data_IF_873803052967
#
_entry.id   IF_873803052967
#
_cell.length_a   1.000
_cell.length_b   1.000
_cell.length_c   1.000
_cell.angle_alpha   90.00
_cell.angle_beta   90.00
_cell.angle_gamma   90.00
#
_symmetry.space_group_name_H-M   'P 1'
#
loop_
_entity.id
_entity.type
_entity.pdbx_description
1 polymer ?
#
# COMPACT_ATOMS: atom_id res chain seq x y z
N UNK A 1 24.64 -0.01 0.24
CA UNK A 1 24.37 -0.72 1.13
C UNK A 1 23.22 -0.58 1.78
N UNK A 2 22.51 -1.23 2.98
CA UNK A 2 21.77 -1.37 3.04
C UNK A 2 20.56 -0.52 3.61
N UNK A 3 19.94 -0.05 3.19
CA UNK A 3 19.02 1.26 4.15
C UNK A 3 18.45 1.11 5.34
N UNK A 4 17.73 -0.40 5.96
CA UNK A 4 17.19 -0.63 6.63
C UNK A 4 18.11 -1.43 7.16
N UNK A 5 18.58 -1.66 8.56
CA UNK A 5 18.99 -1.87 9.74
C UNK A 5 18.09 -2.29 10.67
N UNK A 6 18.32 -3.67 11.18
CA UNK A 6 17.62 -4.31 12.71
C UNK A 6 17.41 -3.04 13.30
N UNK A 7 18.08 -2.06 13.75
CA UNK A 7 18.12 -0.51 14.98
C UNK A 7 17.18 -0.05 14.10
N UNK A 8 17.21 0.04 12.88
CA UNK A 8 16.47 1.52 12.15
C UNK A 8 14.78 0.66 11.99
N UNK A 9 14.61 -0.56 11.97
CA UNK A 9 13.41 -1.26 11.75
C UNK A 9 12.98 -1.11 12.93
N UNK A 10 13.37 -1.31 14.83
CA UNK A 10 12.78 -1.18 15.65
C UNK A 10 12.63 0.69 15.81
N UNK A 11 13.46 1.40 14.99
CA UNK A 11 13.43 2.85 15.86
C UNK A 11 12.00 3.06 14.29
N UNK A 12 11.87 2.61 13.29
CA UNK A 12 10.67 2.62 12.42
C UNK A 12 8.92 2.33 13.49
N UNK A 13 9.00 1.40 14.28
CA UNK A 13 8.04 0.67 14.90
C UNK A 13 7.93 1.05 16.14
N UNK A 14 9.05 1.69 16.87
CA UNK A 14 8.90 2.29 18.00
C UNK A 14 8.83 3.97 18.56
N UNK A 15 9.88 4.78 17.67
CA UNK A 15 9.98 5.76 17.67
C UNK A 15 8.71 7.03 17.41
N UNK A 16 7.44 6.36 17.07
CA UNK A 16 6.47 6.71 16.27
C UNK A 16 5.08 6.30 17.01
N UNK A 17 4.93 6.81 18.33
CA UNK A 17 4.08 5.72 18.88
C UNK A 17 2.22 6.14 18.65
N UNK A 18 2.13 7.26 17.67
CA UNK A 18 0.76 7.72 17.07
C UNK A 18 0.93 6.46 15.80
N UNK A 19 2.16 6.44 15.48
CA UNK A 19 2.04 5.52 13.81
C UNK A 19 2.00 3.72 14.72
N UNK A 20 1.99 3.62 15.46
CA UNK A 20 2.14 1.93 15.88
C UNK A 20 1.35 1.03 15.12
N UNK A 21 0.25 1.19 14.82
CA UNK A 21 -0.21 0.49 13.64
C UNK A 21 -0.77 0.82 12.24
N UNK A 22 0.18 1.58 11.79
CA UNK A 22 0.37 2.17 10.27
C UNK A 22 1.85 2.17 10.10
N UNK A 23 3.26 2.70 10.48
CA UNK A 23 3.96 2.95 10.63
C UNK A 23 4.58 2.23 9.52
N UNK A 24 4.08 0.53 9.17
CA UNK A 24 4.76 -0.72 8.13
C UNK A 24 4.29 0.19 6.61
N UNK A 25 3.06 0.71 6.81
CA UNK A 25 1.96 0.92 5.58
C UNK A 25 3.30 2.35 5.30
N UNK A 26 3.49 3.06 6.01
CA UNK A 26 4.33 4.16 5.47
C UNK A 26 5.57 4.39 5.19
N UNK A 27 6.37 3.52 5.83
CA UNK A 27 7.24 3.21 5.33
C UNK A 27 7.60 2.39 3.96
N UNK A 28 6.85 1.22 4.18
CA UNK A 28 6.46 0.53 2.41
C UNK A 28 6.17 1.77 1.75
N UNK A 29 5.31 2.93 1.43
CA UNK A 29 5.12 3.97 1.12
C UNK A 29 6.59 4.61 0.84
N UNK A 30 7.02 4.88 1.83
CA UNK A 30 8.45 5.97 1.40
C UNK A 30 9.65 5.22 0.86
N UNK A 31 9.92 3.84 0.78
CA UNK A 31 10.64 3.18 0.15
C UNK A 31 10.15 3.01 -0.91
N UNK A 32 8.70 2.85 -1.49
CA UNK A 32 8.43 2.23 -3.01
C UNK A 32 8.79 4.03 -3.44
N UNK A 33 8.25 5.13 -3.08
CA UNK A 33 8.74 6.14 -4.38
C UNK A 33 10.23 6.78 -3.76
N UNK A 34 11.03 6.47 -3.21
CA UNK A 34 12.62 6.48 -2.87
C UNK A 34 13.53 5.49 -3.53
N UNK A 35 12.51 4.85 -4.24
CA UNK A 35 13.28 3.75 -5.13
C UNK A 35 14.18 2.40 -4.57
N UNK A 36 13.56 2.49 -3.52
CA UNK A 36 14.13 1.60 -2.22
C UNK A 36 13.42 -0.40 -2.32
N UNK A 37 13.16 -1.01 -3.37
CA UNK A 37 11.78 -1.98 -3.22
C UNK A 37 12.85 -2.99 -2.62
N UNK A 38 13.76 -3.41 -2.49
CA UNK A 38 14.67 -4.16 -1.84
C UNK A 38 14.64 -3.99 -0.23
N UNK A 39 13.90 -3.19 0.28
CA UNK A 39 13.53 -2.83 1.76
C UNK A 39 12.71 -3.20 2.25
N UNK A 40 11.56 -2.96 1.37
CA UNK A 40 10.50 -3.69 1.18
C UNK A 40 10.18 -4.93 2.21
N UNK A 41 10.73 -6.22 1.81
CA UNK A 41 10.72 -7.52 2.52
C UNK A 41 10.96 -7.34 3.41
N UNK A 42 12.24 -6.47 3.75
CA UNK A 42 12.16 -6.63 5.72
C UNK A 42 11.31 -5.87 6.31
N UNK A 43 10.63 -4.71 5.71
CA UNK A 43 9.83 -3.94 6.70
C UNK A 43 8.32 -5.04 6.79
N UNK A 44 7.84 -5.94 5.81
CA UNK A 44 6.96 -6.66 5.63
C UNK A 44 7.23 -8.18 6.76
N UNK A 45 8.10 -8.62 7.01
CA UNK A 45 8.51 -9.79 7.76
C UNK A 45 8.51 -9.12 9.09
N UNK A 46 9.02 -8.00 9.19
CA UNK A 46 9.03 -7.97 10.55
C UNK A 46 7.64 -7.16 10.75
N UNK A 47 6.99 -6.38 10.44
CA UNK A 47 5.43 -5.90 10.64
C UNK A 47 4.92 -7.25 11.26
N UNK A 48 5.00 -8.47 10.19
CA UNK A 48 4.22 -9.47 10.23
C UNK A 48 4.40 -9.96 11.67
N UNK A 49 5.53 -9.84 12.12
CA UNK A 49 6.05 -10.50 13.54
C UNK A 49 5.22 -9.19 14.54
N UNK A 50 5.99 -8.10 14.33
CA UNK A 50 5.88 -7.24 15.32
C UNK A 50 4.79 -6.58 15.78
N UNK A 51 3.52 -6.38 14.88
CA UNK A 51 1.94 -6.71 15.00
C UNK A 51 1.37 -7.61 15.50
N UNK A 52 2.09 -8.61 16.41
CA UNK A 52 1.53 -9.51 17.06
C UNK A 52 1.75 -9.04 18.32
N UNK A 53 2.88 -8.41 19.01
CA UNK A 53 3.10 -7.39 20.10
C UNK A 53 1.90 -6.53 20.71
N UNK A 54 1.97 -6.66 21.80
CA UNK A 54 0.38 -5.45 22.27
C UNK A 54 1.49 -4.03 22.13
N UNK A 55 1.16 -3.07 21.51
CA UNK A 55 1.83 -1.81 21.70
C UNK A 55 1.01 -1.11 23.57
N UNK A 56 2.48 -0.91 24.20
CA UNK A 56 2.74 0.09 24.91
C UNK A 56 3.30 1.05 25.27
N UNK A 57 2.57 2.58 25.65
CA UNK A 57 3.60 3.30 25.37
C UNK A 57 4.35 3.61 26.73
N UNK A 58 3.60 3.06 27.81
CA UNK A 58 4.57 3.26 29.10
C UNK A 58 5.70 2.42 29.52
N UNK A 59 6.04 1.44 28.16
CA UNK A 59 7.49 0.80 28.47
C UNK A 59 8.80 1.64 27.34
N UNK A 60 9.58 1.96 28.14
CA UNK A 60 10.48 2.41 27.97
C UNK A 60 11.31 2.19 27.05
N UNK A 61 12.32 2.71 26.10
CA UNK A 61 13.66 2.02 26.05
C UNK A 61 13.42 0.46 24.81
N UNK A 62 12.23 0.81 24.16
CA UNK A 62 11.78 -0.10 23.18
C UNK A 62 13.00 -0.24 21.43
N UNK A 63 13.26 1.19 21.48
CA UNK A 63 14.12 1.29 20.48
C UNK A 63 15.44 0.72 20.24
N UNK A 64 16.00 0.46 21.44
CA UNK A 64 17.53 -0.29 21.59
C UNK A 64 17.27 -1.43 22.38
N UNK A 65 16.21 -1.85 22.65
CA UNK A 65 15.79 -2.82 23.29
C UNK A 65 16.57 -4.38 22.58
N UNK A 66 17.61 -4.93 23.05
CA UNK A 66 18.47 -6.25 22.27
C UNK A 66 17.37 -7.31 21.49
N UNK A 67 16.48 -7.71 22.14
CA UNK A 67 15.49 -8.85 21.92
C UNK A 67 14.33 -8.36 20.77
N UNK A 68 14.14 -6.89 20.60
CA UNK A 68 13.29 -6.31 19.28
C UNK A 68 14.65 -5.82 18.41
N UNK A 69 15.86 -5.90 18.63
CA UNK A 69 16.72 -6.06 17.79
C UNK A 69 16.88 -7.16 17.19
N UNK A 70 17.31 -8.20 17.65
CA UNK A 70 17.27 -9.65 17.66
C UNK A 70 15.75 -10.00 16.80
N UNK A 71 15.14 -9.58 17.21
CA UNK A 71 13.89 -10.26 16.33
C UNK A 71 13.34 -8.98 14.97
N UNK A 72 13.85 -8.08 14.70
CA UNK A 72 14.11 -7.33 13.73
C UNK A 72 14.95 -8.11 12.49
N UNK A 73 16.50 -8.44 13.51
CA UNK A 73 17.37 -9.27 12.85
C UNK A 73 16.99 -10.56 12.14
N UNK A 74 16.13 -11.30 12.84
CA UNK A 74 15.64 -12.26 12.31
C UNK A 74 14.36 -11.97 11.28
N UNK A 75 14.12 -11.17 10.89
CA UNK A 75 13.36 -10.99 10.40
C UNK A 75 13.69 -10.55 8.68
N UNK A 76 14.73 -9.56 8.67
CA UNK A 76 15.64 -9.41 7.45
C UNK A 76 16.44 -10.39 6.99
N UNK A 77 16.65 -11.83 7.93
CA UNK A 77 17.37 -13.07 7.82
C UNK A 77 16.20 -13.90 7.16
N UNK A 78 14.79 -13.82 7.45
CA UNK A 78 14.23 -14.73 7.07
C UNK A 78 13.49 -13.96 5.37
N UNK A 79 13.30 -12.60 5.97
CA UNK A 79 12.70 -11.97 4.31
C UNK A 79 13.87 -12.75 3.11
N UNK A 80 15.30 -12.45 3.24
CA UNK A 80 16.11 -13.53 2.32
C UNK A 80 16.20 -14.48 2.18
N UNK A 81 15.95 -15.33 3.20
CA UNK A 81 15.97 -16.88 3.21
C UNK A 81 14.55 -17.32 2.23
N UNK A 82 13.38 -16.25 2.57
CA UNK A 82 12.61 -16.42 1.82
C UNK A 82 12.60 -16.23 -0.26
N UNK A 83 13.30 -15.28 -0.03
CA UNK A 83 13.56 -15.10 -1.29
C UNK A 83 14.54 -15.94 -2.48
N UNK A 84 15.43 -16.44 -1.76
CA UNK A 84 16.16 -18.11 -2.23
C UNK A 84 14.95 -18.90 -2.50
N UNK A 85 14.55 -19.63 -1.32
CA UNK A 85 13.26 -20.65 -1.77
C UNK A 85 12.53 -20.34 -3.07
N UNK A 86 11.97 -19.17 -3.02
CA UNK A 86 10.76 -19.14 -3.77
C UNK A 86 12.07 -18.82 -5.24
N UNK A 87 12.67 -18.65 -5.18
CA UNK A 87 13.61 -19.14 -6.71
C UNK A 87 13.72 -20.27 -7.00
N UNK A 88 14.21 -21.10 -6.26
CA UNK A 88 13.92 -22.46 -6.15
C UNK A 88 12.24 -23.43 -6.37
N UNK A 89 11.22 -22.21 -6.44
CA UNK A 89 9.72 -23.01 -6.29
C UNK A 89 9.58 -22.87 -5.10
N UNK A 90 9.66 -23.07 -4.03
CA UNK A 90 9.92 -24.08 -2.52
C UNK A 90 8.11 -23.31 -2.23
N UNK A 91 7.51 -23.88 -1.48
CA UNK A 91 6.97 -23.16 -0.34
C UNK A 91 6.90 -22.41 0.68
N UNK A 92 6.82 -21.25 0.77
CA UNK A 92 7.35 -20.69 1.76
C UNK A 92 6.53 -20.87 2.92
N UNK A 93 7.31 -20.95 4.31
CA UNK A 93 6.69 -21.08 5.67
C UNK A 93 5.96 -20.02 6.37
N UNK A 94 4.79 -20.09 7.09
CA UNK A 94 4.65 -18.96 7.85
C UNK A 94 5.99 -18.20 8.94
N UNK A 95 5.40 -16.90 8.88
CA UNK A 95 6.49 -16.00 9.50
C UNK A 95 5.53 -15.44 11.07
N UNK A 96 6.29 -16.09 12.11
CA UNK A 96 6.15 -16.08 13.46
C UNK A 96 7.15 -15.50 14.36
N UNK A 97 6.96 -15.19 15.61
CA UNK A 97 7.64 -14.88 16.53
C UNK A 97 8.53 -15.82 16.86
N UNK A 98 9.64 -16.12 16.72
CA UNK A 98 10.51 -17.15 16.98
C UNK A 98 10.35 -17.50 18.89
N UNK A 99 10.36 -18.73 19.08
CA UNK A 99 10.01 -19.76 20.29
C UNK A 99 11.14 -19.06 20.98
N UNK A 100 12.64 -19.47 20.94
CA UNK A 100 13.42 -18.19 21.69
C UNK A 100 13.19 -17.09 21.91
N UNK A 101 12.19 -16.47 21.53
CA UNK A 101 12.42 -14.49 21.86
C UNK A 101 10.86 -14.93 23.14
N UNK A 102 9.99 -15.65 22.91
CA UNK A 102 8.60 -15.62 23.83
C UNK A 102 8.96 -14.49 24.92
N UNK A 103 9.72 -15.71 26.01
CA UNK A 103 9.39 -14.88 27.27
C UNK A 103 10.65 -14.18 27.66
N UNK A 104 11.24 -13.02 26.37
CA UNK A 104 12.14 -12.20 26.63
C UNK A 104 11.81 -11.05 25.65
N UNK A 105 10.61 -10.89 25.59
CA UNK A 105 10.16 -9.63 24.66
C UNK A 105 9.89 -8.74 25.50
N UNK A 106 10.04 -7.24 25.11
CA UNK A 106 9.37 -6.36 26.01
C UNK A 106 8.07 -6.11 26.33
N UNK A 107 7.15 -6.95 25.34
CA UNK A 107 5.77 -6.79 25.46
C UNK A 107 4.98 -7.91 25.12
N UNK A 108 3.90 -8.00 25.81
CA UNK A 108 3.18 -8.96 25.72
C UNK A 108 2.42 -9.65 23.93
N UNK A 109 2.12 -10.60 23.97
CA UNK A 109 1.56 -11.37 22.68
C UNK A 109 0.07 -10.74 22.80
N UNK A 110 -0.54 -9.98 21.99
CA UNK A 110 -1.88 -9.68 21.47
C UNK A 110 -2.55 -10.57 20.94
N UNK A 111 -2.47 -11.80 20.86
CA UNK A 111 -3.18 -12.90 19.97
C UNK A 111 -2.65 -14.15 20.77
N UNK A 112 -4.46 -15.40 20.93
CA UNK A 112 -3.53 -16.55 22.33
C UNK A 112 -3.92 -17.29 21.13
N UNK A 113 -4.81 -17.16 20.44
CA UNK A 113 -5.39 -18.39 18.90
C UNK A 113 -4.59 -18.25 17.54
N UNK A 114 -4.27 -19.23 17.04
CA UNK A 114 -3.57 -19.31 15.41
C UNK A 114 -4.42 -18.61 14.21
N UNK A 115 -5.99 -18.59 14.67
CA UNK A 115 -6.89 -18.41 13.66
C UNK A 115 -6.71 -16.17 13.25
N UNK A 116 -6.63 -15.75 15.04
CA UNK A 116 -6.64 -14.48 15.15
C UNK A 116 -4.96 -14.07 14.56
N UNK A 117 -4.20 -14.44 14.26
CA UNK A 117 -2.86 -14.47 14.19
C UNK A 117 -2.88 -14.56 12.36
N UNK A 118 -3.17 -15.49 12.26
CA UNK A 118 -3.69 -15.84 10.31
C UNK A 118 -4.59 -14.70 9.61
N UNK A 119 -5.31 -14.14 10.30
CA UNK A 119 -6.17 -13.25 10.10
C UNK A 119 -5.41 -11.95 10.26
N UNK A 120 -5.12 -11.07 10.98
CA UNK A 120 -4.10 -10.27 11.01
C UNK A 120 -2.94 -10.38 10.13
N UNK A 121 -2.34 -11.69 10.27
CA UNK A 121 -1.34 -11.26 8.85
C UNK A 121 -1.66 -11.25 7.45
N UNK A 122 -2.92 -11.78 7.05
CA UNK A 122 -3.62 -11.80 5.90
C UNK A 122 -3.43 -10.31 5.56
N UNK A 123 -4.54 -9.56 6.48
CA UNK A 123 -4.66 -8.17 6.27
C UNK A 123 -3.88 -7.69 6.18
N UNK A 124 -2.13 -7.62 6.88
CA UNK A 124 -1.44 -6.85 6.65
C UNK A 124 -0.57 -7.29 5.48
N UNK A 125 -0.37 -8.63 4.97
CA UNK A 125 -0.20 -8.66 3.38
C UNK A 125 -0.71 -7.97 2.59
N UNK A 126 -2.37 -7.91 2.81
CA UNK A 126 -3.41 -7.29 1.93
C UNK A 126 -3.27 -6.10 1.74
N UNK A 127 -2.91 -5.11 3.20
CA UNK A 127 -2.68 -3.58 3.43
C UNK A 127 -1.11 -3.42 2.44
N UNK A 128 -0.04 -4.32 2.54
CA UNK A 128 0.96 -4.21 1.60
C UNK A 128 1.33 -4.06 0.53
N UNK A 129 -0.08 -4.95 -0.46
CA UNK A 129 0.10 -4.85 -1.65
C UNK A 129 -0.75 -3.73 -2.23
N UNK A 130 -1.77 -2.96 -1.37
CA UNK A 130 -2.47 -1.85 -1.70
C UNK A 130 -1.87 -0.94 -1.45
N UNK A 131 -0.98 -0.80 -0.87
CA UNK A 131 -0.11 0.47 -0.52
C UNK A 131 0.88 0.84 -1.86
N UNK A 132 1.66 -0.42 -2.13
CA UNK A 132 1.92 -0.13 -3.05
C UNK A 132 1.19 -0.12 -4.70
N UNK A 133 0.59 -0.96 -4.70
CA UNK A 133 -0.80 -0.54 -5.82
C UNK A 133 -1.24 1.56 -5.61
N UNK A 134 -1.56 1.67 -4.61
CA UNK A 134 -1.78 3.08 -4.60
C UNK A 134 -0.78 4.07 -5.00
N UNK A 135 0.30 3.34 -4.45
CA UNK A 135 1.82 4.41 -5.09
C UNK A 135 1.72 4.48 -6.76
N UNK A 136 1.20 3.77 -7.56
CA UNK A 136 1.27 3.64 -8.69
C UNK A 136 1.05 5.11 -9.33
N UNK A 137 -0.27 5.78 -9.03
CA UNK A 137 -0.33 7.12 -9.15
C UNK A 137 0.01 8.23 -9.04
N UNK A 138 0.81 7.89 -8.27
CA UNK A 138 1.56 9.35 -7.55
C UNK A 138 2.77 9.19 -7.99
N UNK A 139 3.50 8.04 -7.90
CA UNK A 139 5.47 7.93 -8.48
C UNK A 139 5.50 6.74 -9.36
N UNK A 140 4.28 6.13 -10.46
CA UNK A 140 4.68 5.42 -11.46
C UNK A 140 4.32 4.02 -10.85
N UNK A 141 4.00 3.15 -12.43
CA UNK A 141 3.84 1.70 -12.24
C UNK A 141 5.03 1.01 -12.23
N UNK A 142 6.59 1.27 -12.83
CA UNK A 142 7.78 0.81 -12.93
C UNK A 142 8.14 0.50 -11.15
N UNK A 143 7.85 1.48 -10.07
CA UNK A 143 8.54 1.52 -9.27
C UNK A 143 7.21 0.35 -8.21
N UNK A 144 6.20 0.18 -8.66
CA UNK A 144 4.75 -0.05 -8.26
C UNK A 144 5.38 -1.78 -8.37
N UNK A 145 5.74 -2.42 -9.74
CA UNK A 145 5.85 -3.76 -10.16
C UNK A 145 7.06 -4.40 -9.27
N UNK A 146 8.42 -3.39 -9.49
CA UNK A 146 9.49 -3.81 -8.76
C UNK A 146 9.47 -4.26 -7.06
N UNK A 147 8.29 -3.03 -7.09
CA UNK A 147 7.98 -3.32 -5.29
C UNK A 147 6.96 -4.57 -4.93
N UNK A 148 5.94 -5.20 -5.50
CA UNK A 148 5.05 -5.77 -5.68
C UNK A 148 5.84 -7.58 -6.29
N UNK A 149 6.61 -7.56 -6.86
CA UNK A 149 7.19 -8.70 -7.68
C UNK A 149 8.35 -9.27 -6.54
N UNK A 150 9.11 -8.11 -5.43
CA UNK A 150 9.72 -8.41 -4.87
C UNK A 150 9.07 -8.80 -3.54
N UNK A 151 7.79 -8.18 -3.09
CA UNK A 151 6.88 -8.73 -1.98
C UNK A 151 6.02 -10.06 -2.18
N UNK A 152 5.98 -10.12 -3.56
CA UNK A 152 5.41 -11.90 -3.89
C UNK A 152 6.86 -12.72 -3.63
N UNK A 153 7.79 -12.45 -3.81
CA UNK A 153 9.28 -13.71 -3.60
C UNK A 153 9.05 -13.74 -2.14
N UNK A 154 8.79 -13.32 -1.68
CA UNK A 154 8.80 -12.99 0.08
C UNK A 154 7.42 -13.62 1.04
N UNK A 155 6.61 -13.58 0.24
CA UNK A 155 5.38 -13.63 1.19
C UNK A 155 4.70 -15.27 1.53
N UNK A 156 4.93 -15.22 2.53
CA UNK A 156 3.90 -16.94 2.84
C UNK A 156 3.43 -17.55 2.06
N UNK A 157 3.04 -18.82 1.59
CA UNK A 157 2.21 -19.06 0.59
C UNK A 157 0.85 -19.30 0.89
N UNK A 158 0.30 -19.40 2.61
CA UNK A 158 -0.69 -18.94 3.01
C UNK A 158 -1.32 -17.52 3.26
N UNK A 159 -0.20 -16.48 2.75
CA UNK A 159 -0.95 -15.25 2.73
C UNK A 159 -0.71 -14.79 1.41
N UNK A 160 -0.74 -15.02 0.08
CA UNK A 160 -0.37 -15.28 -1.04
C UNK A 160 -1.71 -14.61 -2.04
N UNK A 161 -2.10 -13.78 -2.33
CA UNK A 161 -3.14 -13.17 -2.88
C UNK A 161 -4.27 -14.80 -3.58
N UNK A 162 -5.33 -14.30 -3.24
CA UNK A 162 -5.75 -15.32 -4.52
C UNK A 162 -6.19 -14.83 -5.64
N UNK A 163 -6.57 -15.32 -7.06
CA UNK A 163 -6.30 -14.95 -8.56
C UNK A 163 -7.43 -14.19 -9.33
N UNK A 164 -8.25 -13.29 -7.90
CA UNK A 164 -9.23 -11.96 -7.96
C UNK A 164 -8.64 -11.23 -7.72
N UNK A 165 -9.14 -9.90 -8.44
CA UNK A 165 -8.86 -9.01 -7.94
C UNK A 165 -9.82 -8.08 -6.69
N UNK A 166 -9.11 -7.46 -5.55
CA UNK A 166 -9.79 -7.28 -4.12
C UNK A 166 -11.02 -5.83 -4.79
N UNK A 167 -10.44 -5.37 -6.01
CA UNK A 167 -11.76 -4.24 -6.28
C UNK A 167 -12.11 -5.20 -7.35
N UNK A 168 -13.79 -5.05 -7.38
CA UNK A 168 -15.06 -4.98 -8.26
C UNK A 168 -14.54 -4.79 -9.94
N UNK A 169 -14.16 -5.52 -10.95
CA UNK A 169 -13.79 -4.67 -12.14
C UNK A 169 -14.99 -4.27 -12.88
N UNK A 170 -14.52 -3.26 -13.48
CA UNK A 170 -15.61 -2.74 -14.42
C UNK A 170 -15.77 -3.13 -15.98
N UNK A 171 -14.90 -4.26 -16.29
CA UNK A 171 -14.87 -4.69 -17.50
C UNK A 171 -14.89 -6.18 -16.95
N UNK A 172 -15.70 -7.14 -17.39
CA UNK A 172 -15.04 -8.52 -17.49
C UNK A 172 -15.17 -9.28 -18.53
N UNK A 173 -13.92 -9.59 -19.03
CA UNK A 173 -13.46 -10.24 -20.22
C UNK A 173 -14.04 -11.52 -20.18
N UNK A 174 -14.68 -12.59 -21.03
CA UNK A 174 -15.14 -13.67 -21.42
C UNK A 174 -16.16 -13.91 -21.09
N UNK A 175 -16.91 -13.45 -20.51
CA UNK A 175 -18.72 -13.25 -19.87
C UNK A 175 -19.14 -12.38 -20.95
N UNK A 176 -19.30 -13.38 -21.72
CA UNK A 176 -20.56 -13.54 -23.36
C UNK A 176 -21.57 -14.53 -22.45
N UNK A 177 -22.75 -14.01 -23.07
CA UNK A 177 -23.88 -14.52 -22.78
C UNK A 177 -24.06 -15.81 -23.62
N UNK A 178 -24.04 -17.21 -22.68
CA UNK A 178 -24.13 -18.39 -23.56
C UNK A 178 -25.20 -18.78 -24.87
N UNK A 179 -26.12 -17.17 -25.38
CA UNK A 179 -26.97 -17.42 -26.88
C UNK A 179 -25.13 -17.06 -27.37
N UNK A 180 -24.31 -16.85 -27.51
CA UNK A 180 -23.87 -16.01 -28.22
C UNK A 180 -22.17 -16.61 -28.64
N UNK A 181 -22.39 -18.01 -27.90
CA UNK A 181 -21.42 -19.41 -28.08
C UNK A 181 -21.58 -20.13 -29.50
N UNK A 182 -21.13 -20.16 -30.20
CA UNK A 182 -21.32 -20.91 -31.55
C UNK A 182 -20.36 -22.27 -31.48
N UNK A 183 -19.16 -22.47 -31.05
CA UNK A 183 -18.40 -23.53 -31.29
C UNK A 183 -17.22 -23.08 -29.74
N UNK A 184 -16.44 -24.27 -29.51
CA UNK A 184 -15.03 -24.03 -28.68
C UNK A 184 -14.77 -25.75 -29.99
N UNK A 185 -13.70 -24.88 -29.96
CA UNK A 185 -11.94 -25.72 -30.86
C UNK A 185 -11.09 -25.34 -30.17
N UNK A 186 -10.13 -26.21 -31.01
CA UNK A 186 -8.88 -26.61 -30.10
C UNK A 186 -8.04 -25.04 -29.76
N UNK A 187 -8.04 -24.32 -30.81
CA UNK A 187 -7.66 -23.00 -30.59
C UNK A 187 -8.65 -21.57 -30.00
N UNK A 188 -9.79 -22.15 -29.44
CA UNK A 188 -10.54 -21.04 -29.30
C UNK A 188 -11.75 -21.03 -28.95
N UNK A 189 -13.04 -20.55 -28.78
CA UNK A 189 -14.22 -20.44 -28.69
C UNK A 189 -15.33 -19.37 -29.94
N UNK A 190 -15.21 -20.23 -30.90
CA UNK A 190 -15.70 -19.19 -32.28
C UNK A 190 -17.06 -19.00 -32.29
N UNK A 191 -17.35 -17.76 -32.64
CA UNK A 191 -18.80 -16.66 -32.12
C UNK A 191 -19.38 -17.03 -33.53
N UNK A 192 -21.24 -16.13 -33.30
CA UNK A 192 -21.60 -15.56 -34.59
C UNK A 192 -21.02 -14.52 -34.49
N UNK A 193 -21.69 -13.91 -35.42
CA UNK A 193 -21.53 -12.30 -36.04
C UNK A 193 -21.96 -11.31 -34.36
N UNK A 194 -21.90 -11.19 -33.52
CA UNK A 194 -21.49 -10.22 -32.03
C UNK A 194 -20.35 -9.91 -31.68
N UNK A 195 -20.69 -8.67 -32.14
CA UNK A 195 -18.85 -7.34 -31.80
C UNK A 195 -18.18 -7.18 -31.25
N UNK A 196 -18.14 -9.01 -30.55
CA UNK A 196 -16.65 -8.89 -29.94
C UNK A 196 -14.86 -8.26 -30.29
N UNK A 197 -14.73 -8.05 -29.60
CA UNK A 197 -13.07 -7.16 -29.59
C UNK A 197 -12.12 -8.29 -29.34
N UNK A 198 -11.21 -8.35 -29.66
CA UNK A 198 -9.89 -9.14 -29.04
C UNK A 198 -9.09 -8.42 -28.29
N UNK A 199 -8.96 -8.70 -26.87
CA UNK A 199 -8.07 -7.68 -26.38
C UNK A 199 -6.83 -8.59 -25.45
N UNK A 200 -5.62 -8.18 -24.77
CA UNK A 200 -4.92 -9.06 -24.27
C UNK A 200 -5.22 -9.46 -22.85
N UNK A 201 -6.30 -9.02 -22.20
CA UNK A 201 -7.63 -9.67 -21.50
C UNK A 201 -8.29 -10.62 -21.76
N UNK A 202 -8.56 -11.09 -23.17
CA UNK A 202 -9.73 -11.91 -23.78
C UNK A 202 -10.39 -10.72 -24.66
N UNK A 203 -11.37 -11.68 -25.10
CA UNK A 203 -12.92 -10.88 -25.62
C UNK A 203 -13.65 -10.09 -24.75
N UNK A 204 -13.76 -9.01 -25.80
CA UNK A 204 -14.92 -7.74 -24.67
C UNK A 204 -15.79 -7.71 -26.00
N UNK A 205 -17.23 -7.56 -25.45
CA UNK A 205 -18.23 -6.51 -26.15
C UNK A 205 -19.06 -5.06 -24.62
N UNK A 206 -19.74 -4.79 -25.49
CA UNK A 206 -20.37 -3.65 -24.77
C UNK A 206 -21.21 -4.55 -23.37
N UNK A 207 -21.82 -6.12 -23.63
CA UNK A 207 -22.26 -6.44 -22.56
C UNK A 207 -21.19 -6.78 -21.34
N UNK A 208 -19.95 -6.78 -22.03
CA UNK A 208 -18.79 -7.36 -20.36
C UNK A 208 -18.49 -5.81 -19.91
N UNK A 209 -18.90 -4.83 -20.01
CA UNK A 209 -18.81 -3.54 -19.30
C UNK A 209 -20.37 -3.67 -18.39
N UNK A 210 -19.96 -3.72 -16.98
CA UNK A 210 -20.43 -3.07 -15.37
C UNK A 210 -20.82 -1.77 -15.46
N UNK A 211 -21.28 -1.09 -16.27
CA UNK A 211 -22.02 0.43 -16.05
C UNK A 211 -22.37 0.38 -14.82
N UNK A 212 -23.15 -0.61 -13.43
CA UNK A 212 -23.31 -0.41 -12.67
C UNK A 212 -22.40 0.19 -11.78
N UNK A 213 -21.14 -0.94 -11.65
CA UNK A 213 -19.65 -0.73 -11.04
C UNK A 213 -18.91 0.70 -11.43
N UNK A 214 -19.15 1.19 -12.79
CA UNK A 214 -18.91 2.53 -13.26
C UNK A 214 -19.51 3.73 -12.28
N UNK A 215 -21.03 3.26 -12.29
CA UNK A 215 -21.50 4.21 -11.75
C UNK A 215 -21.27 4.07 -9.90
N UNK A 216 -20.87 3.57 -9.53
CA UNK A 216 -20.63 3.24 -7.78
C UNK A 216 -19.17 3.67 -7.76
N UNK A 217 -18.72 3.55 -8.62
CA UNK A 217 -16.75 3.43 -8.40
C UNK A 217 -17.13 5.10 -8.52
N UNK A 218 -17.29 5.53 -9.44
CA UNK A 218 -17.60 7.70 -9.90
C UNK A 218 -18.20 7.97 -8.42
N UNK A 219 -19.29 7.47 -8.03
CA UNK A 219 -20.05 7.67 -6.78
C UNK A 219 -19.32 8.01 -5.33
N UNK A 220 -18.26 6.75 -5.75
CA UNK A 220 -17.64 7.24 -4.72
C UNK A 220 -16.37 7.35 -4.60
N UNK A 221 -15.50 7.91 -5.60
CA UNK A 221 -14.70 8.90 -5.82
C UNK A 221 -15.12 10.30 -5.65
N UNK A 222 -16.53 11.05 -6.36
CA UNK A 222 -16.75 12.01 -5.73
C UNK A 222 -16.84 12.09 -4.10
N UNK A 223 -17.39 11.18 -3.57
CA UNK A 223 -17.67 11.59 -2.22
C UNK A 223 -16.16 11.40 -0.94
N UNK A 224 -15.07 10.39 -1.48
CA UNK A 224 -13.90 10.31 -0.61
C UNK A 224 -13.40 11.71 -1.48
N UNK A 225 -13.47 12.28 -2.55
CA UNK A 225 -12.58 13.28 -3.13
C UNK A 225 -13.42 14.68 -2.27
N UNK A 226 -14.59 14.86 -2.06
CA UNK A 226 -14.89 15.91 -1.35
C UNK A 226 -15.01 15.62 0.16
N UNK A 227 -15.06 14.36 1.02
CA UNK A 227 -13.91 14.18 2.50
C UNK A 227 -12.92 14.70 2.54
N UNK A 228 -11.93 14.46 1.40
CA UNK A 228 -10.19 14.86 1.36
C UNK A 228 -10.45 16.17 1.27
N UNK A 229 -11.27 17.00 0.40
CA UNK A 229 -11.03 18.41 0.55
C UNK A 229 -12.50 19.11 0.59
N UNK A 230 -11.98 19.99 1.15
CA UNK A 230 -13.07 21.26 1.49
C UNK A 230 -14.02 21.55 0.67
N UNK A 231 -15.19 22.16 0.33
CA UNK A 231 -16.09 21.98 -0.50
C UNK A 231 -15.34 23.54 -1.50
N UNK A 232 -14.79 24.59 -0.68
CA UNK A 232 -14.33 25.45 -1.64
C UNK A 232 -12.59 25.22 -2.44
N UNK A 233 -12.07 24.43 -1.35
CA UNK A 233 -10.83 23.83 -2.76
C UNK A 233 -11.28 22.30 -2.99
N UNK A 234 -12.14 22.06 -3.36
CA UNK A 234 -11.82 20.74 -4.11
C UNK A 234 -12.27 21.36 -5.68
N UNK A 235 -13.29 22.69 -5.83
CA UNK A 235 -13.80 22.81 -7.42
C UNK A 235 -12.88 23.85 -7.28
N UNK A 236 -11.81 24.58 -6.62
CA UNK A 236 -10.84 25.50 -7.65
C UNK A 236 -9.83 24.09 -7.97
N UNK A 237 -9.41 23.18 -6.97
CA UNK A 237 -8.42 22.09 -7.48
C UNK A 237 -8.78 21.45 -8.90
N UNK A 238 -10.36 21.15 -9.37
CA UNK A 238 -10.73 20.35 -10.24
C UNK A 238 -10.87 21.58 -11.45
N UNK A 239 -10.67 22.65 -10.86
CA UNK A 239 -11.32 23.63 -12.20
C UNK A 239 -9.75 24.11 -12.68
N UNK A 240 -8.68 23.69 -12.03
CA UNK A 240 -7.56 24.54 -11.78
C UNK A 240 -7.08 23.42 -12.91
N UNK A 241 -7.00 21.90 -13.01
CA UNK A 241 -6.73 20.63 -13.52
C UNK A 241 -7.01 20.89 -14.46
N UNK A 242 -8.52 20.79 -14.99
CA UNK A 242 -9.14 20.87 -15.76
C UNK A 242 -8.96 22.07 -17.15
N UNK A 243 -8.94 23.76 -16.75
CA UNK A 243 -8.46 24.56 -17.86
C UNK A 243 -7.04 24.07 -18.02
N UNK A 244 -6.08 23.63 -17.01
CA UNK A 244 -4.51 23.44 -17.78
C UNK A 244 -4.54 22.28 -19.03
N UNK A 245 -5.61 21.31 -18.60
CA UNK A 245 -5.73 20.19 -19.60
C UNK A 245 -7.03 19.41 -19.39
N UNK A 246 -8.24 19.70 -19.97
CA UNK A 246 -9.00 18.62 -19.74
C UNK A 246 -9.18 17.05 -19.55
N UNK A 247 -7.73 16.45 -19.95
CA UNK A 247 -7.50 15.17 -19.91
C UNK A 247 -6.87 14.79 -18.34
N UNK A 248 -6.12 15.79 -17.79
CA UNK A 248 -5.37 15.70 -16.54
C UNK A 248 -6.84 15.65 -15.49
N UNK A 249 -8.21 16.22 -15.44
CA UNK A 249 -9.35 16.12 -14.98
C UNK A 249 -9.48 15.10 -14.58
N UNK A 250 -9.95 14.49 -16.42
CA UNK A 250 -10.74 13.49 -16.42
C UNK A 250 -9.81 12.06 -16.18
N UNK A 251 -8.46 12.15 -16.30
CA UNK A 251 -7.65 11.05 -16.03
C UNK A 251 -7.78 10.97 -14.27
N UNK A 252 -7.52 11.93 -13.99
CA UNK A 252 -7.81 11.82 -12.33
C UNK A 252 -8.81 11.43 -11.66
N UNK A 253 -9.38 12.16 -11.69
CA UNK A 253 -11.21 11.54 -11.16
C UNK A 253 -11.32 10.33 -12.15
N UNK A 254 -11.29 9.64 -12.65
CA UNK A 254 -11.83 8.35 -13.46
C UNK A 254 -11.34 7.39 -13.42
N UNK A 255 -9.90 7.74 -13.12
CA UNK A 255 -8.78 6.24 -13.33
C UNK A 255 -7.80 6.40 -12.16
N UNK A 256 -7.95 7.82 -11.46
CA UNK A 256 -7.02 7.96 -9.83
C UNK A 256 -8.37 7.39 -8.71
N UNK A 257 -8.71 8.92 -8.60
CA UNK A 257 -9.66 9.47 -7.67
C UNK A 257 -10.94 7.95 -7.22
N UNK A 258 -11.37 7.88 -8.34
CA UNK A 258 -12.61 6.60 -7.95
C UNK A 258 -12.40 5.34 -8.43
N UNK A 259 -11.33 4.69 -9.30
CA UNK A 259 -11.73 3.09 -8.62
C UNK A 259 -10.24 2.84 -7.65
N UNK A 260 -9.20 3.70 -7.88
CA UNK A 260 -7.87 3.59 -7.11
C UNK A 260 -8.26 4.24 -5.94
N UNK A 261 -8.21 5.22 -5.24
CA UNK A 261 -7.65 5.68 -4.07
C UNK A 261 -8.66 5.74 -2.89
N UNK A 262 -10.63 5.96 -4.02
CA UNK A 262 -11.78 5.98 -3.10
C UNK A 262 -12.09 4.39 -2.64
N UNK A 263 -11.42 2.89 -3.33
CA UNK A 263 -11.82 2.16 -2.91
C UNK A 263 -10.69 1.99 -1.40
N UNK A 264 -11.13 1.68 -0.40
CA UNK A 264 -11.20 1.89 1.03
C UNK A 264 -11.47 0.86 1.44
N UNK A 265 -11.74 -0.63 1.03
CA UNK A 265 -12.03 -2.60 1.23
C UNK A 265 -10.99 -2.52 1.80
N UNK A 266 -9.35 -2.30 1.99
CA UNK A 266 -8.20 -2.93 2.50
C UNK A 266 -7.98 -1.81 3.38
N UNK A 267 -7.31 -0.97 2.61
CA UNK A 267 -6.89 0.68 3.69
C UNK A 267 -8.46 1.74 3.96
N UNK A 268 -8.50 1.88 5.17
CA UNK A 268 -9.25 3.16 5.38
C UNK A 268 -8.95 4.05 4.42
N UNK A 269 -9.62 5.28 5.27
CA UNK A 269 -9.41 6.56 4.20
C UNK A 269 -8.77 7.16 4.44
N UNK A 270 -8.32 7.47 5.96
CA UNK A 270 -7.22 7.84 6.95
C UNK A 270 -5.57 7.27 6.43
N UNK A 271 -5.52 5.29 6.50
CA UNK A 271 -4.72 5.15 6.36
C UNK A 271 -4.39 5.70 4.39
N UNK A 272 -5.00 5.70 3.63
CA UNK A 272 -5.29 6.04 2.08
C UNK A 272 -4.64 7.26 2.06
N UNK A 273 -5.05 8.47 2.64
CA UNK A 273 -4.53 9.44 2.38
C UNK A 273 -3.18 10.36 3.68
N UNK A 274 -2.65 9.30 4.43
CA UNK A 274 -1.85 9.37 5.14
C UNK A 274 -0.72 9.29 3.83
N UNK A 275 -0.72 7.44 3.46
CA UNK A 275 0.27 6.98 2.21
C UNK A 275 0.29 7.78 1.59
N UNK A 276 -0.96 8.73 0.94
CA UNK A 276 -0.96 9.59 0.09
C UNK A 276 0.32 10.38 0.35
N UNK A 277 0.52 11.58 1.71
CA UNK A 277 1.33 12.32 2.23
C UNK A 277 2.27 11.45 1.75
N UNK A 278 2.95 10.40 3.01
CA UNK A 278 4.10 9.86 2.79
C UNK A 278 4.70 9.50 1.13
N UNK A 279 3.75 9.88 0.06
CA UNK A 279 4.36 9.59 -0.96
C UNK A 279 4.57 10.98 -1.72
N UNK A 280 4.07 11.95 -1.69
CA UNK A 280 4.73 12.93 -2.04
C UNK A 280 5.59 13.80 -0.80
N UNK A 281 5.90 13.45 0.47
CA UNK A 281 6.95 14.21 1.24
C UNK A 281 8.39 13.94 -0.29
N UNK A 282 8.92 12.89 -0.21
CA UNK A 282 10.03 13.11 -1.19
C UNK A 282 10.32 13.42 -2.46
N UNK A 283 9.19 13.82 -2.76
CA UNK A 283 8.92 14.43 -4.35
C UNK A 283 9.15 15.77 -4.61
N UNK A 284 9.73 16.70 -3.17
CA UNK A 284 8.99 17.77 -3.19
C UNK A 284 8.33 18.46 -3.76
N UNK A 285 6.81 18.44 -4.19
CA UNK A 285 5.37 19.07 -4.86
C UNK A 285 4.87 19.21 -3.32
N UNK A 286 5.35 20.51 -2.82
CA UNK A 286 4.81 21.06 -1.72
C UNK A 286 3.15 21.65 -1.59
N UNK A 287 2.86 22.12 -3.27
CA UNK A 287 1.66 22.78 -3.61
C UNK A 287 0.48 21.35 -3.13
N UNK A 288 0.49 20.40 -3.81
CA UNK A 288 -0.04 18.77 -3.49
C UNK A 288 0.31 18.53 -2.46
N UNK A 289 1.12 18.42 -1.37
CA UNK A 289 1.43 18.16 -0.10
C UNK A 289 0.06 18.98 0.63
N UNK A 290 0.32 19.88 0.99
CA UNK A 290 -0.18 21.06 1.74
C UNK A 290 -2.26 20.73 1.71
N UNK A 291 -2.39 20.34 0.38
CA UNK A 291 -3.58 19.91 0.33
C UNK A 291 -4.23 18.50 1.52
N UNK A 292 -2.83 17.75 1.04
CA UNK A 292 -3.27 16.05 1.07
C UNK A 292 -3.33 16.15 3.04
N UNK A 293 -2.44 16.96 3.49
CA UNK A 293 -2.42 17.37 4.90
C UNK A 293 -3.59 17.57 5.38
N UNK A 294 -4.14 18.29 4.74
CA UNK A 294 -4.91 18.90 5.43
C UNK A 294 -6.38 17.69 5.54
N UNK A 295 -6.33 16.99 4.34
CA UNK A 295 -7.37 16.15 3.48
C UNK A 295 -7.34 15.03 4.65
N UNK A 296 -6.04 14.17 5.00
CA UNK A 296 -5.59 13.60 6.07
C UNK A 296 -6.18 13.69 7.66
N UNK A 297 -6.63 14.75 7.94
CA UNK A 297 -7.11 15.44 9.09
C UNK A 297 -8.54 15.19 9.02
N UNK A 298 -9.21 15.83 7.88
CA UNK A 298 -10.28 15.79 7.46
C UNK A 298 -11.12 14.24 7.31
N UNK A 299 -10.37 13.31 7.08
CA UNK A 299 -10.63 11.83 7.08
C UNK A 299 -10.10 10.70 8.74
N UNK A 300 -9.64 11.93 9.43
CA UNK A 300 -9.77 11.43 10.86
C UNK A 300 -8.48 11.19 11.16
N UNK A 301 -7.22 11.67 10.67
CA UNK A 301 -5.83 11.75 11.11
C UNK A 301 -6.04 12.68 12.07
N UNK A 302 -4.91 12.40 12.93
CA UNK A 302 -4.31 13.13 13.85
C UNK A 302 -3.21 14.45 13.45
N UNK A 303 -3.10 15.63 14.06
CA UNK A 303 -2.21 16.30 13.95
C UNK A 303 -0.81 15.67 14.48
N UNK A 304 -1.02 15.04 15.62
CA UNK A 304 0.27 14.14 16.06
C UNK A 304 0.77 13.41 14.88
N UNK A 305 -0.44 12.55 14.39
CA UNK A 305 -0.22 11.30 13.44
C UNK A 305 0.37 11.73 12.21
N UNK A 306 -0.04 13.29 11.79
CA UNK A 306 0.51 13.88 10.31
C UNK A 306 2.05 14.67 10.54
N UNK A 307 2.24 14.63 12.07
CA UNK A 307 3.62 14.84 12.33
C UNK A 307 4.50 13.98 12.94
N UNK A 308 4.62 12.86 12.98
CA UNK A 308 5.00 11.54 13.19
C UNK A 308 5.55 11.00 12.22
N UNK A 309 4.27 10.98 11.20
CA UNK A 309 4.10 10.61 9.72
C UNK A 309 5.82 11.34 8.81
N UNK A 310 5.86 12.74 8.86
CA UNK A 310 6.52 13.46 8.38
C UNK A 310 8.39 13.03 9.10
N UNK A 311 8.04 13.04 10.35
CA UNK A 311 9.18 12.74 10.72
C UNK A 311 9.82 11.24 10.54
N UNK A 312 9.16 10.22 10.50
CA UNK A 312 9.14 8.91 9.82
C UNK A 312 9.55 8.72 8.66
N UNK A 313 8.99 9.50 7.78
CA UNK A 313 9.95 9.78 6.05
C UNK A 313 10.94 10.45 5.60
N UNK A 314 10.94 11.66 6.93
CA UNK A 314 12.47 12.13 6.86
C UNK A 314 13.74 10.96 7.50
N UNK A 315 13.57 10.57 7.85
CA UNK A 315 14.30 9.44 8.90
C UNK A 315 14.45 8.40 7.50
N UNK A 316 13.17 8.50 6.46
CA UNK A 316 14.11 7.26 5.91
C UNK A 316 14.84 7.86 4.56
N UNK A 317 14.09 8.92 4.38
CA UNK A 317 14.85 10.10 2.69
C UNK A 317 16.43 10.10 3.51
N UNK A 318 16.75 10.46 4.49
CA UNK A 318 18.06 10.84 5.06
C UNK A 318 18.81 9.55 5.09
N UNK A 319 18.22 8.65 5.69
CA UNK A 319 19.06 6.53 5.47
C UNK A 319 19.12 6.13 4.22
N UNK A 320 18.12 6.63 2.97
CA UNK A 320 18.47 6.40 1.25
C UNK A 320 19.77 7.41 1.14
N UNK A 321 19.58 8.76 1.78
CA UNK A 321 20.59 9.62 1.07
C UNK A 321 20.10 10.43 -0.08
N UNK A 322 20.74 11.69 -0.24
CA UNK A 322 20.35 12.50 -1.69
C UNK A 322 19.79 14.00 -0.99
N UNK A 323 19.43 14.93 -1.81
CA UNK A 323 18.86 15.66 -1.78
C UNK A 323 17.62 15.57 -2.63
N UNK A 324 16.62 15.54 -1.35
CA UNK A 324 15.03 15.30 -1.47
C UNK A 324 14.09 16.79 -1.61
N UNK A 325 14.86 17.85 -1.22
CA UNK A 325 13.80 18.65 -1.27
C UNK A 325 15.01 19.79 -1.60
N UNK A 326 14.59 20.43 -2.61
CA UNK A 326 15.24 22.02 -3.51
C UNK A 326 15.65 22.92 -2.63
N UNK A 327 14.64 23.47 -1.24
CA UNK A 327 15.06 23.69 -0.40
C UNK A 327 15.37 23.42 0.96
N UNK A 328 15.85 22.31 1.22
CA UNK A 328 16.28 21.64 2.18
C UNK A 328 15.12 21.19 3.32
N UNK A 329 14.89 20.61 4.40
CA UNK A 329 14.07 19.72 4.90
C UNK A 329 13.21 20.60 5.13
N UNK A 330 13.38 22.11 5.85
CA UNK A 330 12.24 22.82 6.68
C UNK A 330 11.26 23.25 5.55
N UNK A 331 11.71 23.19 4.46
CA UNK A 331 10.51 24.10 3.14
C UNK A 331 9.38 23.03 3.27
N UNK A 332 9.37 21.97 3.61
CA UNK A 332 8.37 20.89 3.27
C UNK A 332 7.30 21.06 3.85
N UNK A 333 6.14 20.78 3.61
CA UNK A 333 4.94 21.64 4.07
C UNK A 333 4.14 21.04 5.78
N UNK A 334 3.64 21.69 6.29
CA UNK A 334 3.47 21.15 7.37
C UNK A 334 1.92 21.97 7.60
N UNK A 335 1.63 21.09 8.80
CA UNK A 335 -0.12 21.51 9.04
C UNK A 335 -0.33 22.46 9.92
#
# INVERSE_FOLDING_TARGET
MSVLTAERLVKLAYNYPALHSTWYLLACMALTVTNQPAEIPKVFHFALRQQLLEFNPNVKGLQTHPQLIQLAQDSISSAQKFAEMSAVGVNLPDVLIPYTLHDKLPLAFKYKSGDDISALQQLIAAKFREVVMKSSALSGLPKCINALMLLKSVTPTSLRPVPKPERPPIVLPGHLASNDIVGEDIEGTAMKETYSVETIDGPISVSSVNAEQVHRDLKRGSDFWNSVYSPKVNRRIRNQMYNAYPDLWYYAYHHVYAPLLSYTGVLSAKETSMCVCANLIPQDVNPQLKGHLRGAINVGATKQEMTELRDLVFDICDWVGGNWWAEGRDSVAKL
#
